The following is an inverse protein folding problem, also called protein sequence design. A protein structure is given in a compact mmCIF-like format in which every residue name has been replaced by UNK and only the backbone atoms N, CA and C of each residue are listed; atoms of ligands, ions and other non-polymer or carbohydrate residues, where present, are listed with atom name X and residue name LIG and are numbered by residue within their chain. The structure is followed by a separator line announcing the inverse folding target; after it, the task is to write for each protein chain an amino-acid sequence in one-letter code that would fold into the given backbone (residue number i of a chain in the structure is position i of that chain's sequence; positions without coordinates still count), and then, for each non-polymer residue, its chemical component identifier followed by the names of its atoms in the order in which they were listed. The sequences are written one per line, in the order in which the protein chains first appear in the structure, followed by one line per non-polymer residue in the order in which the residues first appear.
data_IF_550962650698
#
_entry.id   IF_550962650698
#
_cell.length_a   1.000
_cell.length_b   1.000
_cell.length_c   1.000
_cell.angle_alpha   90.00
_cell.angle_beta   90.00
_cell.angle_gamma   90.00
#
_symmetry.space_group_name_H-M   'P 1'
#
loop_
_entity.id
_entity.type
_entity.pdbx_description
1 polymer ?
#
# COMPACT_ATOMS: atom_id res chain seq x y z
N UNK A 1 -3.85 -37.70 -26.12
CA UNK A 1 -2.72 -37.19 -24.75
C UNK A 1 -2.99 -35.85 -24.07
N UNK A 2 -3.45 -35.60 -23.23
CA UNK A 2 -3.87 -34.67 -22.62
C UNK A 2 -3.44 -32.91 -22.60
N UNK A 3 -3.96 -32.38 -22.97
CA UNK A 3 -3.66 -30.42 -22.37
C UNK A 3 -3.11 -30.54 -21.50
N UNK A 4 -2.45 -29.65 -21.06
CA UNK A 4 -2.42 -29.81 -19.83
C UNK A 4 -0.84 -28.22 -19.45
N UNK A 5 -2.05 -26.98 -19.51
CA UNK A 5 -1.83 -26.18 -18.99
C UNK A 5 -0.51 -25.81 -18.03
N UNK A 6 0.35 -26.09 -18.16
CA UNK A 6 0.89 -25.31 -16.66
C UNK A 6 1.56 -23.59 -16.75
N UNK A 7 0.12 -22.86 -16.75
CA UNK A 7 0.52 -21.50 -16.07
C UNK A 7 0.98 -21.86 -14.59
N UNK A 8 2.12 -22.14 -14.14
CA UNK A 8 2.29 -22.27 -12.86
C UNK A 8 3.40 -20.90 -12.97
N UNK A 9 2.52 -19.79 -12.75
CA UNK A 9 2.57 -18.33 -12.26
C UNK A 9 2.45 -17.95 -10.73
N UNK A 10 2.88 -18.90 -10.03
CA UNK A 10 3.17 -18.79 -8.21
C UNK A 10 4.21 -18.26 -8.18
N UNK A 11 4.71 -17.33 -8.91
CA UNK A 11 5.65 -16.06 -8.08
C UNK A 11 4.97 -15.43 -7.20
N UNK A 12 5.02 -16.08 -5.89
CA UNK A 12 4.47 -15.52 -4.52
C UNK A 12 5.03 -13.65 -5.29
N UNK A 13 4.57 -12.81 -5.73
CA UNK A 13 4.49 -11.74 -5.81
C UNK A 13 4.46 -11.25 -4.27
N UNK A 14 5.40 -10.72 -3.51
CA UNK A 14 5.61 -10.37 -2.03
C UNK A 14 5.05 -8.87 -2.82
N UNK A 15 3.57 -8.95 -2.29
CA UNK A 15 2.70 -7.87 -2.57
C UNK A 15 3.23 -6.71 -1.44
N UNK A 16 3.87 -5.80 -2.25
CA UNK A 16 4.44 -5.03 -0.67
C UNK A 16 3.64 -3.88 -1.03
N UNK A 17 2.60 -3.97 0.01
CA UNK A 17 1.74 -2.82 0.37
C UNK A 17 2.29 -1.62 0.55
N UNK A 18 1.82 -0.28 0.13
CA UNK A 18 2.06 0.55 0.75
C UNK A 18 1.41 1.29 1.96
N UNK A 19 1.85 1.54 3.27
CA UNK A 19 1.14 1.68 4.31
C UNK A 19 1.77 2.97 4.39
N UNK A 20 0.56 4.08 4.63
CA UNK A 20 0.64 5.04 5.57
C UNK A 20 0.26 5.05 7.20
N UNK A 21 0.65 5.48 7.76
CA UNK A 21 0.56 6.06 9.56
C UNK A 21 1.22 7.38 9.75
N UNK A 22 0.01 7.47 10.67
CA UNK A 22 0.11 9.01 11.83
C UNK A 22 -0.19 8.69 12.85
N UNK A 23 -0.37 9.65 13.94
CA UNK A 23 -0.49 9.94 15.00
C UNK A 23 -1.81 8.81 16.00
N UNK A 24 -2.71 8.82 14.80
CA UNK A 24 -3.88 8.42 15.14
C UNK A 24 -4.56 6.93 14.52
N UNK A 25 -3.83 6.91 13.37
CA UNK A 25 -4.42 5.93 12.22
C UNK A 25 -3.13 5.63 11.43
N UNK A 26 -3.99 4.00 10.67
CA UNK A 26 -3.18 3.59 9.66
C UNK A 26 -3.95 3.07 8.49
N UNK A 27 -3.15 3.51 7.57
CA UNK A 27 -3.98 2.62 6.11
C UNK A 27 -3.13 1.79 5.61
N UNK A 28 -3.36 0.90 5.16
CA UNK A 28 -2.37 0.13 3.77
C UNK A 28 -3.51 -0.31 2.79
N UNK A 29 -2.20 -1.07 1.60
CA UNK A 29 -3.47 -1.43 0.36
C UNK A 29 -2.98 -0.09 -0.82
N UNK A 30 -2.04 0.84 -0.33
CA UNK A 30 -1.88 1.76 -1.38
C UNK A 30 -1.22 0.91 -2.73
N UNK A 31 -1.37 1.57 -3.48
CA UNK A 31 -0.47 0.56 -5.32
C UNK A 31 0.39 1.52 -5.38
N UNK A 32 0.39 2.75 -4.67
CA UNK A 32 1.73 3.42 -5.11
C UNK A 32 2.05 4.29 -4.45
N UNK A 33 2.78 5.08 -4.23
CA UNK A 33 3.41 6.17 -2.94
C UNK A 33 3.00 7.71 -3.35
N UNK A 34 2.65 7.84 -4.68
CA UNK A 34 1.77 8.78 -4.97
C UNK A 34 0.68 8.61 -4.88
N UNK A 35 -0.26 7.64 -4.49
CA UNK A 35 -1.44 7.52 -4.21
C UNK A 35 -1.42 7.66 -2.28
N UNK A 36 -0.76 6.96 -1.83
CA UNK A 36 -0.39 7.20 -0.44
C UNK A 36 -0.39 8.59 -0.37
N UNK A 37 0.67 9.54 -1.09
CA UNK A 37 0.68 11.01 -0.44
C UNK A 37 -0.46 11.51 -0.71
N UNK A 38 -0.97 11.13 -1.74
CA UNK A 38 -2.34 12.06 -2.34
C UNK A 38 -3.54 11.95 -1.24
N UNK A 39 -3.74 10.57 -0.62
CA UNK A 39 -4.49 10.30 0.30
C UNK A 39 -3.94 11.22 1.33
N UNK A 40 -2.98 11.21 1.89
CA UNK A 40 -2.58 12.08 3.43
C UNK A 40 -2.72 13.64 2.74
N UNK A 41 -2.65 13.80 1.61
CA UNK A 41 -2.91 15.46 1.47
C UNK A 41 -4.36 15.65 1.44
N UNK A 42 -5.26 14.54 0.90
CA UNK A 42 -6.59 15.20 1.21
C UNK A 42 -7.05 15.03 2.10
N UNK A 43 -6.51 13.79 3.57
CA UNK A 43 -7.32 13.85 4.37
C UNK A 43 -6.37 14.67 5.89
N UNK A 44 -5.26 14.75 5.94
CA UNK A 44 -4.43 15.81 6.91
C UNK A 44 -4.46 17.18 6.28
N UNK A 45 -4.30 17.87 4.79
CA UNK A 45 -4.95 19.13 4.66
C UNK A 45 -6.04 19.67 5.30
N UNK A 46 -7.07 18.93 5.30
CA UNK A 46 -8.59 19.24 5.60
C UNK A 46 -8.56 18.96 7.15
N UNK A 47 -8.11 17.83 7.72
CA UNK A 47 -8.72 17.74 9.13
C UNK A 47 -7.64 18.06 9.80
N UNK A 48 -6.33 18.51 9.41
CA UNK A 48 -5.32 18.33 11.19
C UNK A 48 -4.04 18.88 10.21
N UNK A 49 -4.10 20.54 9.45
CA UNK A 49 -2.80 20.94 8.86
C UNK A 49 -1.45 20.91 10.06
N UNK A 50 -0.27 19.90 9.45
CA UNK A 50 0.99 20.15 10.17
C UNK A 50 0.74 18.44 11.14
N UNK A 51 0.00 17.80 10.53
CA UNK A 51 0.40 16.33 11.23
C UNK A 51 1.15 15.44 10.68
N UNK A 52 1.88 14.88 11.18
CA UNK A 52 3.29 14.49 10.95
C UNK A 52 2.50 13.00 10.50
N UNK A 53 3.37 12.55 9.75
CA UNK A 53 2.87 11.02 8.70
C UNK A 53 4.05 10.20 8.76
N UNK A 54 3.76 8.99 7.78
CA UNK A 54 5.53 7.84 7.44
C UNK A 54 4.87 7.43 6.50
N UNK A 55 5.02 7.42 5.62
CA UNK A 55 4.87 6.42 4.43
C UNK A 55 6.03 5.19 4.37
N UNK A 56 5.56 4.01 4.61
CA UNK A 56 6.57 2.75 3.93
C UNK A 56 5.69 1.66 3.23
N UNK A 57 6.82 0.83 2.87
CA UNK A 57 6.42 -0.81 2.22
C UNK A 57 6.51 -1.61 3.27
N UNK A 58 5.53 -2.59 3.55
CA UNK A 58 4.79 -3.48 3.84
C UNK A 58 4.66 -4.73 3.29
N UNK A 59 5.74 -5.84 3.99
CA UNK A 59 5.79 -6.64 2.83
C UNK A 59 4.64 -7.66 4.01
N UNK A 60 3.64 -8.22 3.48
CA UNK A 60 3.02 -9.14 3.69
C UNK A 60 3.74 -10.56 3.77
N UNK A 61 3.65 -11.11 5.01
CA UNK A 61 4.35 -12.84 5.28
C UNK A 61 3.74 -13.86 5.17
#
# INVERSE_FOLDING_TARGET
MYLSDKRSKNEFTEMKDIVVEWKHGRVKGFRSKEEAERFINHVCKKTAPGMEYSVFFYLNK
#
